data_IF_785097936410
#
_entry.id   IF_785097936410
#
_cell.length_a   1.000
_cell.length_b   1.000
_cell.length_c   1.000
_cell.angle_alpha   90.00
_cell.angle_beta   90.00
_cell.angle_gamma   90.00
#
_symmetry.space_group_name_H-M   'P 1'
#
loop_
_entity.id
_entity.type
_entity.pdbx_description
1 polymer ?
#
# COMPACT_ATOMS: atom_id res chain seq x y z
N UNK A 1 43.63 6.93 -37.05
CA UNK A 1 42.97 6.89 -35.91
C UNK A 1 41.91 7.94 -35.75
N UNK A 2 40.66 7.72 -36.17
CA UNK A 2 39.83 8.52 -36.32
C UNK A 2 39.71 9.29 -34.80
N UNK A 3 39.59 10.78 -35.43
CA UNK A 3 39.57 11.93 -34.11
C UNK A 3 38.27 12.16 -34.04
N UNK A 4 37.13 10.97 -33.54
CA UNK A 4 35.64 11.04 -33.74
C UNK A 4 35.46 11.45 -31.51
N UNK A 5 34.88 12.62 -31.74
CA UNK A 5 34.38 12.79 -30.11
C UNK A 5 32.85 12.07 -30.06
N UNK A 6 32.80 11.87 -29.31
CA UNK A 6 31.21 11.57 -28.78
C UNK A 6 30.68 12.62 -27.64
N UNK A 7 29.98 12.84 -27.75
CA UNK A 7 28.58 13.87 -26.70
C UNK A 7 27.44 13.31 -26.47
N UNK A 8 27.30 13.58 -25.29
CA UNK A 8 25.86 13.57 -24.81
C UNK A 8 25.19 14.85 -24.34
N UNK A 9 24.33 14.97 -24.60
CA UNK A 9 23.49 16.75 -23.98
C UNK A 9 22.14 15.91 -23.44
N UNK A 10 21.81 16.73 -22.54
CA UNK A 10 20.16 16.78 -22.24
C UNK A 10 19.63 17.94 -22.02
N UNK A 11 18.29 17.98 -21.91
CA UNK A 11 17.03 19.02 -21.98
C UNK A 11 16.21 18.38 -21.95
N UNK A 12 14.70 18.96 -21.25
CA UNK A 12 13.60 18.78 -21.03
C UNK A 12 12.95 18.83 -22.43
N UNK A 13 13.20 19.69 -23.27
CA UNK A 13 12.86 19.91 -24.65
C UNK A 13 13.58 19.49 -25.76
N UNK A 14 14.74 20.42 -25.74
CA UNK A 14 15.95 20.68 -26.65
C UNK A 14 16.73 20.25 -25.62
N UNK A 15 17.93 19.45 -26.28
CA UNK A 15 19.08 18.72 -25.33
C UNK A 15 20.27 19.85 -25.97
N UNK A 16 20.81 20.69 -24.89
CA UNK A 16 21.58 21.71 -25.11
C UNK A 16 22.57 21.46 -24.12
N UNK A 17 22.06 21.04 -22.79
CA UNK A 17 23.49 21.16 -21.75
C UNK A 17 23.82 19.32 -21.72
N UNK A 18 25.43 19.88 -21.93
CA UNK A 18 26.82 18.64 -22.19
C UNK A 18 26.22 18.09 -20.95
N UNK A 19 25.96 16.47 -21.09
CA UNK A 19 26.12 15.79 -19.91
C UNK A 19 27.43 14.77 -19.43
N UNK A 20 27.67 14.42 -21.31
CA UNK A 20 28.89 13.75 -20.87
C UNK A 20 30.06 14.05 -22.25
N UNK A 21 31.35 14.19 -22.09
CA UNK A 21 32.32 13.51 -23.33
C UNK A 21 33.09 12.48 -23.37
N UNK A 22 33.39 11.87 -24.90
CA UNK A 22 34.47 11.15 -25.28
C UNK A 22 35.29 11.58 -26.10
N UNK A 23 36.48 11.88 -25.66
CA UNK A 23 37.44 12.16 -26.83
C UNK A 23 38.76 11.58 -26.77
N UNK A 24 39.32 11.16 -27.56
CA UNK A 24 40.89 10.15 -27.28
C UNK A 24 40.82 8.95 -26.94
N UNK A 25 40.04 8.98 -26.29
CA UNK A 25 39.42 7.63 -25.04
C UNK A 25 39.57 8.29 -23.92
N UNK A 26 39.79 9.42 -23.70
CA UNK A 26 39.22 10.32 -22.25
C UNK A 26 37.81 10.64 -21.96
N UNK A 27 37.21 9.89 -20.96
CA UNK A 27 35.99 10.49 -20.71
C UNK A 27 35.89 11.71 -19.77
N UNK A 28 34.91 12.35 -20.06
CA UNK A 28 34.37 13.70 -18.77
C UNK A 28 33.25 13.62 -18.99
N UNK A 29 32.74 13.87 -17.28
CA UNK A 29 31.29 13.40 -17.17
C UNK A 29 30.54 14.84 -16.20
N UNK A 30 31.74 15.72 -15.35
CA UNK A 30 31.55 16.26 -14.66
C UNK A 30 31.12 17.74 -15.23
N UNK A 31 29.98 17.69 -15.84
CA UNK A 31 29.55 18.48 -16.77
C UNK A 31 27.88 19.07 -15.88
N UNK A 32 27.70 18.63 -15.77
CA UNK A 32 26.24 19.14 -14.69
C UNK A 32 25.98 17.96 -13.05
N UNK A 33 26.06 18.89 -12.38
CA UNK A 33 25.94 18.50 -10.89
C UNK A 33 25.02 17.47 -10.48
N UNK A 34 23.57 17.74 -11.61
CA UNK A 34 22.81 16.65 -11.20
C UNK A 34 22.81 15.13 -11.31
N UNK A 35 23.85 14.62 -11.99
CA UNK A 35 24.72 13.49 -12.82
C UNK A 35 26.51 12.84 -12.17
N UNK A 36 26.20 13.99 -11.28
CA UNK A 36 27.43 13.72 -10.69
C UNK A 36 27.95 12.73 -10.33
N UNK A 37 28.98 12.10 -10.50
CA UNK A 37 29.30 10.35 -9.85
C UNK A 37 27.68 9.05 -10.20
N UNK A 38 27.01 9.91 -11.33
CA UNK A 38 25.84 8.93 -11.67
C UNK A 38 26.00 8.17 -13.28
N UNK A 39 27.11 9.12 -13.81
CA UNK A 39 27.36 8.78 -15.24
C UNK A 39 28.89 7.61 -15.29
N UNK A 40 28.25 6.52 -16.17
CA UNK A 40 29.42 6.26 -16.91
C UNK A 40 29.11 5.82 -17.97
N UNK A 41 30.38 6.38 -19.18
CA UNK A 41 30.53 6.43 -20.45
C UNK A 41 31.43 5.53 -20.96
N UNK A 42 30.71 4.27 -22.03
CA UNK A 42 31.76 3.53 -21.92
C UNK A 42 32.59 3.59 -23.28
N UNK A 43 34.26 3.66 -22.74
CA UNK A 43 35.25 4.44 -23.96
C UNK A 43 34.87 3.85 -25.39
N UNK A 44 34.74 2.35 -25.36
CA UNK A 44 34.68 1.99 -26.75
C UNK A 44 33.20 2.48 -27.53
N UNK A 45 32.42 2.41 -27.09
CA UNK A 45 30.86 2.66 -28.14
C UNK A 45 30.08 3.75 -27.83
N UNK A 46 30.88 4.65 -26.71
CA UNK A 46 30.17 5.65 -26.15
C UNK A 46 28.98 5.63 -25.26
N UNK A 47 28.51 4.21 -25.15
CA UNK A 47 27.25 4.46 -24.66
C UNK A 47 27.15 4.79 -22.97
N UNK A 48 26.50 5.73 -22.62
CA UNK A 48 26.02 6.07 -21.55
C UNK A 48 24.84 5.24 -20.60
N UNK A 49 25.21 5.35 -19.83
CA UNK A 49 24.80 4.34 -18.54
C UNK A 49 24.79 5.56 -17.30
N UNK A 50 23.32 5.74 -16.86
CA UNK A 50 23.09 6.45 -15.69
C UNK A 50 22.73 5.64 -14.64
N UNK A 51 23.32 5.52 -13.33
CA UNK A 51 23.19 4.87 -11.93
C UNK A 51 21.62 5.51 -11.06
N UNK A 52 21.59 5.10 -10.34
CA UNK A 52 20.73 5.53 -8.88
C UNK A 52 19.55 6.67 -10.01
N UNK A 53 18.26 5.95 -10.81
CA UNK A 53 17.88 6.45 -11.53
C UNK A 53 16.53 7.61 -10.30
N UNK A 54 16.51 8.39 -10.96
CA UNK A 54 15.49 9.98 -10.30
C UNK A 54 14.64 10.35 -10.76
N UNK A 55 13.16 10.65 -10.80
CA UNK A 55 12.24 10.97 -11.59
C UNK A 55 12.35 12.30 -12.24
N UNK A 56 13.73 13.12 -11.76
CA UNK A 56 13.74 14.21 -12.42
C UNK A 56 15.28 14.11 -13.81
N UNK A 57 15.30 13.06 -13.53
CA UNK A 57 16.14 12.92 -15.01
C UNK A 57 15.33 12.07 -16.19
N UNK A 58 14.14 12.23 -16.06
CA UNK A 58 13.42 11.99 -17.04
C UNK A 58 13.77 13.45 -18.10
N UNK A 59 13.47 12.88 -19.66
CA UNK A 59 13.77 13.72 -20.61
C UNK A 59 14.38 13.22 -21.72
N UNK A 60 14.75 14.62 -22.72
CA UNK A 60 15.44 13.99 -23.70
C UNK A 60 16.81 14.08 -23.37
N UNK A 61 17.38 13.09 -24.05
CA UNK A 61 19.00 12.76 -24.15
C UNK A 61 19.08 12.81 -25.79
N UNK A 62 20.11 13.81 -26.29
CA UNK A 62 20.83 13.12 -27.20
C UNK A 62 22.20 12.78 -27.25
N UNK A 63 22.67 11.78 -28.19
CA UNK A 63 24.01 11.55 -28.30
C UNK A 63 24.59 12.32 -29.99
N UNK A 64 25.46 12.59 -30.21
CA UNK A 64 26.67 12.99 -31.33
C UNK A 64 27.73 12.50 -30.85
N UNK A 65 27.67 11.81 -32.60
CA UNK A 65 29.12 11.07 -32.82
C UNK A 65 30.07 12.51 -33.73
N UNK A 66 30.60 13.11 -33.65
CA UNK A 66 31.43 14.26 -34.25
C UNK A 66 32.97 14.06 -34.74
N UNK A 67 32.90 13.18 -36.30
CA UNK A 67 33.98 13.10 -37.50
C UNK A 67 34.07 13.85 -38.11
N UNK A 68 34.30 13.46 -39.66
CA UNK A 68 34.16 13.93 -40.99
C UNK A 68 32.94 14.26 -40.92
N UNK A 69 31.56 13.38 -40.68
CA UNK A 69 30.21 13.29 -40.50
C UNK A 69 29.83 13.71 -38.85
N UNK A 70 28.99 14.53 -38.81
CA UNK A 70 27.84 14.32 -37.71
C UNK A 70 26.97 13.00 -37.56
N UNK A 71 26.75 12.01 -36.84
CA UNK A 71 25.86 11.08 -36.40
C UNK A 71 24.98 11.92 -35.31
N UNK A 72 23.69 11.93 -35.18
CA UNK A 72 23.07 12.12 -33.90
C UNK A 72 21.61 11.13 -33.79
N UNK A 73 22.13 11.09 -32.82
CA UNK A 73 20.15 10.29 -32.28
C UNK A 73 19.86 10.95 -30.94
N UNK A 74 18.37 10.88 -30.86
CA UNK A 74 17.81 11.33 -29.95
C UNK A 74 16.82 10.23 -29.05
N UNK A 75 16.97 10.13 -27.90
CA UNK A 75 16.62 9.03 -27.20
C UNK A 75 15.33 10.06 -26.01
N UNK A 76 14.51 9.02 -25.36
CA UNK A 76 13.57 9.61 -24.34
C UNK A 76 13.42 8.84 -23.41
N UNK A 77 13.55 9.62 -22.18
CA UNK A 77 13.37 8.73 -21.06
C UNK A 77 12.26 9.19 -20.11
N UNK A 78 11.82 8.00 -19.56
CA UNK A 78 10.68 8.25 -18.52
C UNK A 78 10.80 7.34 -17.39
N UNK A 79 11.20 8.17 -16.39
CA UNK A 79 11.38 7.80 -14.76
C UNK A 79 10.17 7.26 -13.94
N UNK A 80 9.56 6.56 -13.55
CA UNK A 80 8.74 6.20 -12.43
C UNK A 80 8.91 5.97 -10.60
N UNK A 81 8.42 6.87 -9.71
CA UNK A 81 8.94 6.77 -9.38
C UNK A 81 7.89 5.35 -8.15
N UNK A 82 8.60 4.40 -7.41
CA UNK A 82 8.07 3.58 -6.83
C UNK A 82 6.95 3.92 -6.11
N UNK A 83 5.54 3.05 -6.04
CA UNK A 83 4.51 3.08 -5.34
C UNK A 83 4.75 3.11 -3.56
N UNK A 84 4.32 3.79 -3.08
CA UNK A 84 4.29 4.38 -1.72
C UNK A 84 3.06 4.26 -1.09
N UNK A 85 3.21 3.45 0.25
CA UNK A 85 1.48 3.84 1.32
C UNK A 85 0.48 3.67 0.56
N UNK A 86 -0.07 3.03 -0.30
CA UNK A 86 -1.07 2.11 -0.93
C UNK A 86 -1.79 1.68 0.36
N UNK A 87 -3.10 2.05 1.41
CA UNK A 87 -3.80 1.61 2.06
C UNK A 87 -5.36 1.75 1.75
N UNK A 88 -6.05 1.11 2.58
CA UNK A 88 -7.54 0.98 1.97
C UNK A 88 -7.74 1.11 3.66
N UNK A 89 -9.00 2.36 4.27
CA UNK A 89 -9.44 3.04 5.14
C UNK A 89 -10.95 2.58 5.09
N UNK A 90 -11.34 2.07 6.18
CA UNK A 90 -12.87 1.46 6.17
C UNK A 90 -13.46 2.21 7.42
N UNK A 91 -14.58 3.52 6.75
CA UNK A 91 -15.43 4.30 7.28
C UNK A 91 -16.29 3.49 7.65
N UNK A 92 -16.83 2.88 9.34
CA UNK A 92 -18.22 1.97 9.45
C UNK A 92 -19.11 3.64 9.61
N UNK A 93 -20.04 3.22 9.26
CA UNK A 93 -21.73 3.99 10.31
C UNK A 93 -21.63 3.25 11.87
N UNK A 94 -20.87 4.39 12.72
CA UNK A 94 -20.75 4.34 14.34
C UNK A 94 -22.40 4.33 14.96
N UNK A 95 -23.17 4.19 13.84
CA UNK A 95 -24.54 4.17 14.75
C UNK A 95 -25.40 2.45 14.98
N UNK A 96 -25.78 2.62 16.19
CA UNK A 96 -26.32 1.52 16.63
C UNK A 96 -27.40 0.36 15.30
N UNK A 97 -26.88 -0.49 15.31
CA UNK A 97 -28.00 -1.79 14.64
C UNK A 97 -28.46 -2.07 13.14
N UNK A 98 -28.06 -1.20 12.42
CA UNK A 98 -28.78 -1.27 11.17
C UNK A 98 -27.46 -0.36 9.90
N UNK A 99 -25.68 -0.68 9.86
CA UNK A 99 -25.30 -0.25 8.92
C UNK A 99 -25.19 -1.36 7.77
N UNK A 100 -26.38 -0.70 6.90
CA UNK A 100 -26.31 -1.38 5.37
C UNK A 100 -25.55 -0.92 4.65
N UNK A 101 -24.45 0.18 4.50
CA UNK A 101 -23.57 0.40 3.60
C UNK A 101 -22.06 0.62 4.61
N UNK A 102 -21.38 0.38 3.53
CA UNK A 102 -19.49 0.99 4.13
C UNK A 102 -18.86 1.60 3.40
N UNK A 103 -18.37 2.15 3.36
CA UNK A 103 -17.65 3.45 2.65
C UNK A 103 -16.26 2.96 2.88
N UNK A 104 -15.55 1.58 1.75
CA UNK A 104 -14.20 1.66 1.53
C UNK A 104 -13.76 3.28 0.70
N UNK A 105 -12.17 3.58 1.21
CA UNK A 105 -11.70 4.39 0.84
C UNK A 105 -10.21 3.81 0.55
N UNK A 106 -9.45 4.14 -0.50
CA UNK A 106 -8.51 3.86 -0.91
C UNK A 106 -7.66 4.93 -0.71
N UNK A 107 -6.38 4.82 -0.58
CA UNK A 107 -5.23 5.77 -0.93
C UNK A 107 -3.92 5.63 -0.76
N UNK A 108 -3.08 6.43 -1.88
CA UNK A 108 -1.84 6.16 -2.54
C UNK A 108 -0.95 7.29 -2.40
N UNK A 109 0.43 7.79 -2.73
CA UNK A 109 0.82 8.79 -2.97
C UNK A 109 0.84 8.93 -4.18
N UNK A 110 0.30 10.33 -4.92
CA UNK A 110 0.04 10.19 -6.13
C UNK A 110 1.34 10.52 -6.96
N UNK A 111 1.63 10.14 -8.06
CA UNK A 111 2.70 10.31 -8.95
C UNK A 111 2.31 9.89 -10.31
N UNK A 112 3.80 10.21 -11.22
CA UNK A 112 3.17 10.74 -12.63
C UNK A 112 2.69 9.53 -13.00
N UNK A 113 1.63 9.16 -13.99
CA UNK A 113 0.65 8.36 -14.99
C UNK A 113 0.06 7.52 -14.00
N UNK A 114 0.36 7.51 -12.70
CA UNK A 114 -0.34 6.69 -11.51
C UNK A 114 -2.07 6.99 -11.83
N UNK A 115 -2.87 5.11 -11.83
CA UNK A 115 -3.99 5.22 -11.53
C UNK A 115 -4.03 4.48 -10.15
N UNK A 116 -5.36 4.74 -9.77
CA UNK A 116 -5.82 3.88 -8.41
C UNK A 116 -7.13 3.75 -8.65
N UNK A 117 -7.87 2.19 -9.11
CA UNK A 117 -8.43 1.40 -9.43
C UNK A 117 -9.39 0.48 -8.34
N UNK A 118 -10.53 0.32 -7.81
CA UNK A 118 -11.36 -0.76 -7.14
C UNK A 118 -11.45 -2.04 -8.38
N UNK A 119 -11.36 -3.21 -7.60
CA UNK A 119 -11.77 -4.44 -8.47
C UNK A 119 -12.71 -4.90 -7.48
N UNK A 120 -13.50 -6.11 -8.36
CA UNK A 120 -13.80 -7.17 -7.35
C UNK A 120 -14.07 -8.36 -8.69
N UNK A 121 -12.96 -9.14 -8.19
CA UNK A 121 -12.70 -10.28 -8.95
C UNK A 121 -11.39 -9.69 -10.24
N UNK A 122 -12.07 -9.53 -11.29
CA UNK A 122 -11.64 -8.77 -12.80
C UNK A 122 -12.88 -7.70 -13.06
N UNK A 123 -13.24 -7.83 -12.63
CA UNK A 123 -14.33 -6.25 -12.87
C UNK A 123 -13.59 -5.16 -12.52
N UNK A 124 -13.84 -3.96 -13.44
CA UNK A 124 -13.33 -2.56 -12.72
C UNK A 124 -14.48 -2.26 -12.33
N UNK A 125 -14.38 -1.69 -10.96
CA UNK A 125 -15.84 -1.04 -10.25
C UNK A 125 -15.49 0.71 -9.98
N UNK A 126 -14.03 1.20 -9.69
CA UNK A 126 -13.82 2.33 -10.28
C UNK A 126 -12.56 2.83 -10.77
N UNK A 127 -12.36 3.57 -11.67
CA UNK A 127 -10.97 4.23 -11.36
C UNK A 127 -10.92 5.49 -11.38
N UNK A 128 -9.90 6.34 -10.93
CA UNK A 128 -9.42 7.49 -10.90
C UNK A 128 -7.72 8.04 -11.15
N UNK A 129 -7.56 8.64 -11.44
CA UNK A 129 -5.98 9.48 -12.00
C UNK A 129 -5.81 11.12 -11.56
N UNK A 130 -5.09 11.66 -11.40
CA UNK A 130 -4.97 12.53 -11.08
C UNK A 130 -3.14 13.62 -11.81
N UNK A 131 -3.50 14.96 -12.52
CA UNK A 131 -2.18 15.10 -12.73
C UNK A 131 -1.48 15.86 -11.46
N UNK A 132 -2.35 15.84 -10.65
CA UNK A 132 -1.71 17.15 -9.68
C UNK A 132 -0.90 16.16 -8.24
N UNK A 133 0.55 16.17 -8.46
CA UNK A 133 1.73 15.39 -7.97
C UNK A 133 1.18 15.65 -6.25
N UNK A 134 0.79 17.01 -5.67
CA UNK A 134 0.91 17.13 -4.38
C UNK A 134 0.25 17.01 -3.37
N UNK A 135 -1.12 16.04 -4.47
CA UNK A 135 -1.95 15.24 -3.30
C UNK A 135 -1.98 14.14 -3.16
N UNK A 136 -2.21 13.45 -2.47
CA UNK A 136 -2.41 11.83 -1.90
C UNK A 136 -3.93 11.11 -3.33
N UNK A 137 -3.78 10.34 -4.11
CA UNK A 137 -4.69 10.27 -4.74
C UNK A 137 -5.80 9.45 -3.63
N UNK A 138 -6.73 9.78 -3.66
CA UNK A 138 -7.88 8.85 -2.89
C UNK A 138 -9.39 8.30 -3.98
N UNK A 139 -9.66 7.29 -3.69
CA UNK A 139 -10.92 6.73 -4.70
C UNK A 139 -12.04 5.56 -3.47
N UNK A 140 -12.80 6.46 -3.08
CA UNK A 140 -14.44 5.71 -2.47
C UNK A 140 -15.14 5.26 -3.25
N UNK A 141 -15.24 3.82 -2.39
CA UNK A 141 -16.07 2.77 -2.74
C UNK A 141 -17.43 2.46 -1.74
N UNK A 142 -18.53 2.78 -2.34
CA UNK A 142 -19.71 1.98 -1.44
C UNK A 142 -20.01 0.70 -1.50
N UNK A 143 -19.98 0.18 -0.03
CA UNK A 143 -20.52 -1.64 -0.71
C UNK A 143 -21.46 -1.91 0.17
N UNK A 144 -22.04 -2.60 0.16
CA UNK A 144 -23.50 -3.62 1.23
C UNK A 144 -22.32 -4.26 2.00
N UNK A 145 -22.84 -3.75 3.67
CA UNK A 145 -21.91 -4.48 4.43
C UNK A 145 -22.20 -5.83 4.47
N UNK A 146 -23.47 -6.62 3.83
CA UNK A 146 -24.11 -8.07 4.31
C UNK A 146 -22.88 -8.60 2.70
N UNK A 147 -22.17 -8.05 1.75
CA UNK A 147 -21.81 -8.23 0.59
C UNK A 147 -20.16 -9.54 1.12
N UNK A 148 -20.39 -10.48 0.61
CA UNK A 148 -19.30 -11.45 1.14
C UNK A 148 -18.35 -11.36 0.40
N UNK A 149 -18.10 -10.29 -0.86
CA UNK A 149 -17.35 -10.22 -2.01
C UNK A 149 -16.10 -9.58 -1.11
N UNK A 150 -14.74 -10.03 -2.18
CA UNK A 150 -13.25 -9.70 -1.84
C UNK A 150 -13.35 -8.59 -2.90
N UNK A 151 -12.63 -7.52 -2.13
CA UNK A 151 -12.37 -6.09 -3.12
C UNK A 151 -11.01 -5.92 -3.04
N UNK A 152 -10.58 -5.18 -4.13
CA UNK A 152 -9.24 -5.22 -4.27
C UNK A 152 -9.00 -3.74 -5.07
N UNK A 153 -7.77 -2.82 -4.03
CA UNK A 153 -7.75 -1.71 -4.72
C UNK A 153 -6.29 -1.72 -4.96
N UNK A 154 -6.27 -1.20 -6.22
CA UNK A 154 -4.89 -1.64 -7.26
C UNK A 154 -4.47 0.23 -7.74
N UNK A 155 -2.99 -0.19 -7.18
CA UNK A 155 -2.23 1.18 -7.21
C UNK A 155 -1.13 0.80 -9.24
N UNK A 156 -1.39 1.66 -10.31
CA UNK A 156 -0.53 0.78 -11.07
C UNK A 156 0.01 2.27 -11.85
N UNK A 157 0.94 1.89 -11.88
CA UNK A 157 2.18 2.74 -13.24
C UNK A 157 2.30 2.19 -14.36
N UNK A 158 2.94 2.48 -15.59
CA UNK A 158 3.86 1.85 -16.53
C UNK A 158 4.44 0.86 -16.19
N UNK A 159 5.13 1.05 -14.93
CA UNK A 159 6.49 -0.24 -14.85
C UNK A 159 5.92 -0.84 -13.80
N UNK A 160 4.96 -0.71 -12.20
CA UNK A 160 4.85 -0.72 -11.05
C UNK A 160 3.18 -1.23 -10.74
N UNK A 161 2.75 -2.12 -10.76
CA UNK A 161 1.57 -2.92 -10.15
C UNK A 161 1.53 -2.94 -8.34
N UNK A 162 0.93 -2.46 -7.73
CA UNK A 162 0.81 -2.96 -6.05
C UNK A 162 -1.05 -3.15 -6.07
N UNK A 163 -1.18 -4.02 -5.48
CA UNK A 163 -2.48 -4.28 -5.30
C UNK A 163 -2.86 -4.40 -3.39
N UNK A 164 -3.59 -4.23 -3.01
CA UNK A 164 -4.08 -4.15 -1.76
C UNK A 164 -5.69 -5.09 -1.26
N UNK A 165 -5.75 -6.22 -0.99
CA UNK A 165 -7.29 -6.81 -0.50
C UNK A 165 -7.76 -6.71 0.86
N UNK A 166 -9.12 -6.71 0.88
CA UNK A 166 -10.49 -6.54 1.80
C UNK A 166 -11.09 -7.36 1.49
N UNK A 167 -11.30 -8.33 2.39
CA UNK A 167 -13.18 -9.23 2.45
C UNK A 167 -13.40 -8.08 3.39
N UNK A 168 -15.14 -7.84 3.05
CA UNK A 168 -15.70 -6.84 3.55
C UNK A 168 -16.19 -7.78 5.22
N UNK A 169 -16.25 -9.01 5.15
CA UNK A 169 -16.49 -9.58 6.44
C UNK A 169 -15.14 -9.75 7.22
N UNK A 170 -14.11 -9.71 6.93
CA UNK A 170 -13.29 -8.90 7.79
C UNK A 170 -13.26 -7.63 8.59
N UNK A 171 -14.19 -7.11 8.25
CA UNK A 171 -14.16 -5.49 8.77
C UNK A 171 -15.57 -5.14 9.70
N UNK A 172 -16.52 -6.24 9.29
CA UNK A 172 -17.53 -6.39 10.62
C UNK A 172 -16.94 -7.25 12.06
N UNK A 173 -16.61 -6.66 12.88
CA UNK A 173 -16.44 -6.98 14.04
C UNK A 173 -17.52 -7.65 14.96
N UNK A 174 -17.57 -8.90 14.74
CA UNK A 174 -18.47 -9.92 15.36
C UNK A 174 -18.88 -9.18 16.95
N UNK A 175 -19.63 -8.35 16.94
CA UNK A 175 -19.71 -8.34 18.62
C UNK A 175 -20.67 -9.23 19.61
N UNK A 176 -21.14 -10.07 18.35
CA UNK A 176 -22.24 -11.84 19.06
C UNK A 176 -21.53 -12.40 20.15
N UNK A 177 -20.08 -12.69 20.24
CA UNK A 177 -19.29 -13.38 20.91
C UNK A 177 -19.37 -12.92 22.96
N UNK A 178 -19.62 -11.91 22.65
CA UNK A 178 -19.51 -11.22 23.99
C UNK A 178 -20.78 -11.63 24.92
N UNK A 179 -22.00 -11.86 23.73
CA UNK A 179 -23.11 -11.85 25.01
C UNK A 179 -23.60 -13.58 25.52
N UNK A 180 -22.92 -14.54 24.71
CA UNK A 180 -22.92 -15.91 25.08
C UNK A 180 -22.09 -16.05 26.47
N UNK A 181 -20.55 -15.32 26.30
CA UNK A 181 -20.11 -15.50 27.42
C UNK A 181 -20.33 -15.04 28.69
N UNK A 182 -21.45 -13.82 28.46
CA UNK A 182 -22.09 -13.77 29.86
C UNK A 182 -23.39 -14.21 30.37
N UNK A 183 -24.08 -15.06 29.68
CA UNK A 183 -24.95 -15.91 29.71
C UNK A 183 -24.20 -17.41 30.40
N UNK A 184 -23.10 -17.67 30.06
CA UNK A 184 -22.67 -18.95 30.90
C UNK A 184 -21.91 -18.26 31.74
N UNK A 185 -21.11 -17.62 32.00
CA UNK A 185 -20.84 -17.02 33.45
C UNK A 185 -22.09 -16.53 34.67
N UNK A 186 -22.96 -16.29 34.03
CA UNK A 186 -24.38 -15.96 34.64
C UNK A 186 -25.10 -17.23 35.14
N UNK A 187 -25.05 -18.04 34.38
CA UNK A 187 -25.43 -20.04 34.62
C UNK A 187 -24.37 -20.06 35.73
N UNK A 188 -23.52 -20.53 35.33
CA UNK A 188 -22.41 -20.88 36.26
C UNK A 188 -22.54 -20.38 37.70
N UNK A 189 -22.98 -19.19 37.80
CA UNK A 189 -23.09 -18.39 39.19
C UNK A 189 -23.90 -18.51 39.90
N UNK A 190 -25.61 -18.86 39.39
CA UNK A 190 -26.69 -19.45 39.46
C UNK A 190 -26.91 -20.99 39.94
N UNK A 191 -25.48 -21.26 39.49
CA UNK A 191 -25.79 -23.12 39.60
C UNK A 191 -24.87 -23.43 40.93
N UNK A 192 -23.93 -22.26 41.33
CA UNK A 192 -23.37 -22.26 42.49
C UNK A 192 -24.00 -21.83 43.48
N UNK A 193 -25.21 -20.76 43.48
CA UNK A 193 -25.76 -20.25 44.83
C UNK A 193 -26.95 -21.08 45.07
N UNK A 194 -27.73 -21.87 44.24
CA UNK A 194 -28.51 -22.81 44.06
C UNK A 194 -27.36 -24.17 45.24
N UNK A 195 -26.72 -24.44 44.79
CA UNK A 195 -26.08 -25.80 45.68
C UNK A 195 -25.61 -25.36 46.90
N UNK A 196 -25.37 -24.22 46.67
CA UNK A 196 -24.82 -23.38 48.26
C UNK A 196 -25.70 -23.04 49.47
N UNK A 197 -27.12 -23.24 48.86
CA UNK A 197 -28.08 -23.19 49.55
C UNK A 197 -28.36 -24.29 49.94
N UNK A 198 -28.34 -25.46 48.89
CA UNK A 198 -29.19 -26.83 49.58
C UNK A 198 -27.98 -27.58 50.52
N UNK A 199 -26.66 -26.94 50.31
CA UNK A 199 -26.11 -27.52 51.40
C UNK A 199 -26.20 -27.00 52.58
N UNK A 200 -26.19 -25.81 53.08
CA UNK A 200 -26.89 -25.17 54.30
C UNK A 200 -28.13 -25.95 54.79
N UNK A 201 -29.17 -25.70 53.92
CA UNK A 201 -30.11 -26.95 53.94
C UNK A 201 -29.79 -28.00 54.71
N UNK A 202 -29.13 -28.61 53.93
CA UNK A 202 -28.43 -29.72 54.81
C UNK A 202 -27.96 -29.69 55.80
N UNK A 203 -27.15 -28.94 55.83
CA UNK A 203 -26.24 -29.01 57.82
C UNK A 203 -27.34 -28.31 58.45
N UNK A 204 -28.14 -28.07 58.18
CA UNK A 204 -29.26 -27.22 59.02
C UNK A 204 -29.79 -28.53 59.47
N UNK A 205 -30.30 -28.97 58.78
CA UNK A 205 -31.10 -30.33 58.95
C UNK A 205 -30.29 -31.34 60.00
N UNK A 206 -29.23 -31.68 59.33
CA UNK A 206 -27.82 -32.14 59.99
C UNK A 206 -27.47 -32.21 61.59
N UNK A 207 -27.39 -30.84 62.05
CA UNK A 207 -27.43 -30.00 63.11
C UNK A 207 -28.88 -30.34 64.18
N UNK A 208 -30.04 -29.64 63.53
CA UNK A 208 -31.26 -30.47 63.90
C UNK A 208 -31.44 -31.47 64.57
N UNK A 209 -31.36 -33.05 63.43
CA UNK A 209 -31.11 -34.36 63.61
C UNK A 209 -30.21 -34.75 64.78
N UNK A 210 -28.98 -33.83 65.12
CA UNK A 210 -27.92 -34.20 65.97
C UNK A 210 -28.23 -33.87 67.38
N UNK A 211 -29.29 -32.92 67.27
CA UNK A 211 -29.48 -31.94 68.45
C UNK A 211 -30.64 -33.00 69.21
N UNK A 212 -31.59 -33.11 68.48
CA UNK A 212 -32.85 -33.94 68.28
C UNK A 212 -32.22 -35.68 68.88
N UNK A 213 -31.47 -35.97 68.89
CA UNK A 213 -30.57 -37.45 69.19
C UNK A 213 -29.92 -37.40 70.70
N UNK A 214 -29.58 -36.30 71.07
CA UNK A 214 -28.86 -35.60 72.08
C UNK A 214 -30.32 -35.26 73.04
N UNK A 215 -31.16 -34.93 72.91
CA UNK A 215 -32.32 -34.67 73.47
C UNK A 215 -33.28 -36.42 73.85
N UNK A 216 -33.45 -37.38 73.23
CA UNK A 216 -33.52 -38.51 73.10
C UNK A 216 -32.75 -39.70 74.45
N UNK A 217 -31.33 -39.38 74.90
CA UNK A 217 -30.97 -40.18 75.66
C UNK A 217 -30.72 -39.42 77.52
#
# INVERSE_FOLDING_TARGET
MSNTQVVWTFGAKNPNARIANLKEREVTTDYDERFKNRLMLYSQTGALTITQLRASDSGVYMYQSIGANIISRQFYLTVYSPLHSLSISVNQCLINRSCSSLTLECFVENSRDLTLSWYRGRDILKKTSSPDLSTKLSLALEIDSKDGGGYSCVAENPVEEKVVRLHAKDTCQDRETSSWCKAEIMVRLVFLAVFGLALIVLVVDYIRLRRCSRLGS
#
